data_IF_635547474435
#
_entry.id   IF_635547474435
#
_cell.length_a   1.000
_cell.length_b   1.000
_cell.length_c   1.000
_cell.angle_alpha   90.00
_cell.angle_beta   90.00
_cell.angle_gamma   90.00
#
_symmetry.space_group_name_H-M   'P 1'
#
loop_
_entity.id
_entity.type
_entity.pdbx_description
1 polymer ?
#
# COMPACT_ATOMS: atom_id res chain seq x y z
N UNK A 1 -11.46 1.55 8.48
CA UNK A 1 -12.74 2.08 8.00
C UNK A 1 -12.35 2.98 6.85
N UNK A 2 -13.60 3.33 5.73
CA UNK A 2 -12.96 4.03 4.51
C UNK A 2 -12.57 5.42 5.02
N UNK A 3 -13.28 6.06 6.41
CA UNK A 3 -12.93 7.33 7.05
C UNK A 3 -11.85 7.32 8.17
N UNK A 4 -11.35 6.31 8.54
CA UNK A 4 -10.34 6.28 9.79
C UNK A 4 -8.97 5.76 8.47
N UNK A 5 -8.64 4.75 7.60
CA UNK A 5 -8.19 4.67 6.98
C UNK A 5 -7.76 5.66 5.71
N UNK A 6 -8.32 5.87 4.56
CA UNK A 6 -8.46 6.55 3.16
C UNK A 6 -8.44 7.72 3.83
N UNK A 7 -9.55 8.24 4.49
CA UNK A 7 -9.69 9.05 5.17
C UNK A 7 -8.64 9.72 6.12
N UNK A 8 -7.96 8.95 7.02
CA UNK A 8 -7.00 9.56 7.31
C UNK A 8 -5.47 9.88 6.48
N UNK A 9 -5.35 9.60 5.62
CA UNK A 9 -4.62 9.49 4.46
C UNK A 9 -4.69 10.82 3.70
N UNK A 10 -5.87 10.84 3.42
CA UNK A 10 -6.45 12.88 3.00
C UNK A 10 -6.28 13.52 3.56
N UNK A 11 -6.55 13.38 5.27
CA UNK A 11 -6.50 14.56 6.14
C UNK A 11 -4.88 14.44 6.46
N UNK A 12 -3.93 13.65 6.01
CA UNK A 12 -2.09 14.07 6.73
C UNK A 12 -1.66 14.57 5.31
N UNK A 13 -2.48 14.13 4.15
CA UNK A 13 -1.76 15.19 3.02
C UNK A 13 -2.16 16.59 2.62
N UNK A 14 -4.16 16.84 3.40
CA UNK A 14 -4.07 18.13 3.20
C UNK A 14 -3.34 18.91 4.32
N UNK A 15 -2.83 18.00 5.66
CA UNK A 15 -2.69 19.02 6.39
C UNK A 15 -0.88 19.41 6.29
N UNK A 16 -0.53 17.99 5.45
CA UNK A 16 1.05 18.35 4.61
C UNK A 16 1.02 19.83 4.03
N UNK A 17 0.38 19.76 3.10
CA UNK A 17 -0.11 21.02 1.63
C UNK A 17 -1.07 21.36 1.80
N UNK A 18 -1.61 22.23 2.95
CA UNK A 18 -2.86 23.03 2.88
C UNK A 18 -3.02 24.25 1.77
N UNK A 19 -2.08 23.95 1.10
CA UNK A 19 -2.17 25.25 -0.36
C UNK A 19 -2.47 24.41 -1.84
N UNK A 20 -2.79 22.75 -1.24
CA UNK A 20 -2.69 21.67 -2.27
C UNK A 20 -4.49 21.59 -2.54
N UNK A 21 -5.21 21.58 -3.44
CA UNK A 21 -6.71 20.55 -3.00
C UNK A 21 -6.48 19.15 -3.41
N UNK A 22 -6.89 18.41 -2.25
CA UNK A 22 -6.91 17.07 -1.79
C UNK A 22 -7.92 16.57 -2.66
N UNK A 23 -8.17 15.54 -3.61
CA UNK A 23 -9.67 14.76 -4.07
C UNK A 23 -9.03 13.04 -4.20
N UNK A 24 -10.15 12.70 -4.06
CA UNK A 24 -10.19 11.15 -3.86
C UNK A 24 -10.76 10.68 -5.27
N UNK A 25 -10.40 10.06 -5.83
CA UNK A 25 -10.92 9.10 -7.08
C UNK A 25 -10.98 7.32 -6.29
N UNK A 26 -11.26 6.54 -7.06
CA UNK A 26 -11.23 5.23 -7.15
C UNK A 26 -10.73 4.65 -8.35
N UNK A 27 -10.20 3.43 -8.05
CA UNK A 27 -9.84 2.12 -9.49
C UNK A 27 -10.80 1.38 -9.56
N UNK A 28 -11.72 0.57 -8.65
CA UNK A 28 -12.43 -0.13 -8.71
C UNK A 28 -13.91 0.35 -9.05
N UNK A 29 -14.09 -0.22 -10.24
CA UNK A 29 -15.17 0.57 -10.58
C UNK A 29 -16.70 -0.63 -9.73
N UNK A 30 -16.12 -1.69 -9.04
CA UNK A 30 -17.33 -2.25 -8.35
C UNK A 30 -17.61 -1.54 -7.07
N UNK A 31 -16.31 -1.22 -6.54
CA UNK A 31 -16.44 -0.23 -4.98
C UNK A 31 -17.33 0.72 -5.32
N UNK A 32 -16.80 1.63 -6.27
CA UNK A 32 -17.90 2.75 -6.89
C UNK A 32 -19.32 2.47 -6.57
N UNK A 33 -19.71 1.69 -7.40
CA UNK A 33 -20.78 1.23 -7.76
C UNK A 33 -21.57 0.76 -5.97
N UNK A 34 -21.41 -0.01 -4.85
CA UNK A 34 -21.43 0.06 -3.58
C UNK A 34 -21.53 0.69 -3.06
N UNK A 35 -20.31 1.72 -2.80
CA UNK A 35 -20.57 3.15 -2.30
C UNK A 35 -21.77 3.85 -2.66
N UNK A 36 -22.22 3.75 -3.76
CA UNK A 36 -23.20 5.07 -4.28
C UNK A 36 -24.63 4.37 -4.03
N UNK A 37 -24.61 3.00 -3.95
CA UNK A 37 -25.74 2.00 -3.55
C UNK A 37 -26.14 1.96 -2.57
N UNK A 38 -25.07 2.10 -1.20
CA UNK A 38 -25.37 2.12 0.09
C UNK A 38 -25.34 3.81 0.57
N UNK A 39 -24.59 4.34 0.25
CA UNK A 39 -24.53 5.59 1.00
C UNK A 39 -25.10 6.92 0.26
N UNK A 40 -25.64 6.58 -0.90
CA UNK A 40 -26.16 7.71 -2.39
C UNK A 40 -24.63 8.53 -2.70
N UNK A 41 -23.70 8.30 -1.55
CA UNK A 41 -21.50 9.04 -2.76
C UNK A 41 -21.78 8.91 -3.82
N UNK A 42 -21.57 10.05 -4.45
CA UNK A 42 -21.18 9.49 -6.23
C UNK A 42 -19.44 10.12 -5.77
N UNK A 43 -18.38 9.18 -6.43
CA UNK A 43 -16.96 8.82 -6.39
C UNK A 43 -16.83 8.80 -7.77
N UNK A 44 -15.71 9.57 -8.36
CA UNK A 44 -15.08 9.74 -9.21
C UNK A 44 -14.48 8.29 -9.77
N UNK A 45 -14.98 7.60 -10.78
CA UNK A 45 -12.89 6.60 -10.85
C UNK A 45 -12.28 7.34 -11.36
N UNK A 46 -11.14 6.56 -12.02
CA UNK A 46 -9.59 7.62 -12.67
C UNK A 46 -10.22 8.88 -13.35
N UNK A 47 -10.99 7.68 -15.29
CA UNK A 47 -10.84 9.12 -15.90
C UNK A 47 -12.04 10.02 -15.62
N UNK A 48 -12.90 9.75 -14.91
CA UNK A 48 -13.41 10.69 -14.49
C UNK A 48 -12.94 12.19 -13.57
N UNK A 49 -12.11 11.54 -12.98
CA UNK A 49 -11.32 12.78 -12.04
C UNK A 49 -10.58 13.28 -12.39
N UNK A 50 -9.93 12.23 -13.12
CA UNK A 50 -8.83 12.86 -14.43
C UNK A 50 -9.37 14.14 -15.61
N UNK A 51 -10.37 13.97 -15.74
CA UNK A 51 -11.22 15.16 -17.11
C UNK A 51 -11.83 15.95 -16.13
N UNK A 52 -12.22 15.74 -14.87
CA UNK A 52 -12.67 16.81 -13.95
C UNK A 52 -11.91 17.78 -13.74
N UNK A 53 -10.06 17.50 -13.44
CA UNK A 53 -9.23 18.20 -12.95
C UNK A 53 -8.52 18.69 -14.24
N UNK A 54 -8.91 18.40 -15.48
CA UNK A 54 -9.04 19.22 -16.86
C UNK A 54 -10.10 20.45 -16.90
N UNK A 55 -11.02 20.01 -16.90
CA UNK A 55 -12.46 20.99 -16.81
C UNK A 55 -12.06 21.68 -16.07
N UNK A 56 -11.33 21.73 -14.52
CA UNK A 56 -11.51 22.58 -13.70
C UNK A 56 -10.08 23.43 -13.92
N UNK A 57 -9.27 23.09 -14.78
CA UNK A 57 -8.63 24.03 -14.99
C UNK A 57 -7.07 23.87 -13.96
N UNK A 58 -6.89 22.76 -13.67
CA UNK A 58 -5.55 22.13 -12.79
C UNK A 58 -4.73 21.85 -13.80
N UNK A 59 -3.49 23.03 -13.55
CA UNK A 59 -2.36 22.93 -13.90
C UNK A 59 -1.38 21.90 -13.55
N UNK A 60 -0.79 21.69 -12.26
CA UNK A 60 -0.06 20.53 -11.73
C UNK A 60 -1.26 19.74 -11.42
N UNK A 61 -0.85 18.32 -11.68
CA UNK A 61 -1.28 17.45 -11.01
C UNK A 61 -0.19 16.55 -10.41
N UNK A 62 -0.27 15.95 -9.28
CA UNK A 62 -0.04 15.18 -8.55
C UNK A 62 -0.94 13.86 -7.95
N UNK A 63 -0.65 12.74 -8.61
CA UNK A 63 -1.15 11.36 -8.03
C UNK A 63 -0.37 10.56 -7.44
N UNK A 64 -1.31 10.51 -6.13
CA UNK A 64 -0.82 9.72 -5.03
C UNK A 64 -1.84 8.18 -4.94
N UNK A 65 -1.35 6.98 -5.35
CA UNK A 65 -1.90 6.24 -5.24
C UNK A 65 -1.89 5.16 -3.70
N UNK A 66 -3.12 4.90 -3.33
CA UNK A 66 -3.07 4.05 -1.71
C UNK A 66 -3.37 2.71 -2.29
N UNK A 67 -2.31 2.17 -2.95
CA UNK A 67 -1.88 0.87 -3.56
C UNK A 67 -0.75 0.16 -2.68
N UNK A 68 -0.53 -1.12 -2.27
CA UNK A 68 0.36 -1.37 -1.43
C UNK A 68 1.25 -1.49 -2.08
N UNK A 69 1.69 -1.77 -3.40
CA UNK A 69 2.54 -2.51 -4.20
C UNK A 69 2.51 -1.88 -5.86
N UNK A 70 3.01 -1.84 -6.93
CA UNK A 70 3.05 -1.93 -7.96
C UNK A 70 2.80 -3.22 -8.67
N UNK A 71 1.25 -3.37 -8.80
CA UNK A 71 0.45 -4.07 -8.95
C UNK A 71 -0.37 -3.46 -9.97
N UNK A 72 -1.20 -4.51 -10.70
CA UNK A 72 -2.04 -4.19 -11.96
C UNK A 72 -2.58 -3.47 -11.72
N UNK A 73 -3.20 -2.67 -11.07
CA UNK A 73 -4.17 -1.59 -10.26
C UNK A 73 -3.52 -0.28 -10.09
N UNK A 74 -1.88 -0.87 -10.11
CA UNK A 74 -1.04 0.22 -10.62
C UNK A 74 -0.87 0.78 -11.85
N UNK A 75 -0.69 -0.26 -12.45
CA UNK A 75 -0.57 -0.43 -13.60
C UNK A 75 -1.50 0.15 -14.53
N UNK A 76 -2.53 0.19 -14.40
CA UNK A 76 -3.69 0.72 -15.07
C UNK A 76 -3.95 2.06 -14.95
N UNK A 77 -3.71 2.28 -12.86
CA UNK A 77 -3.33 4.25 -12.92
C UNK A 77 -2.67 4.91 -13.89
N UNK A 78 -1.43 4.12 -13.92
CA UNK A 78 -0.26 5.01 -14.64
C UNK A 78 -0.40 4.81 -16.15
N UNK A 79 -1.09 3.86 -16.67
CA UNK A 79 -1.53 4.21 -18.06
C UNK A 79 -2.37 5.50 -18.06
N UNK A 80 -3.92 5.48 -17.13
CA UNK A 80 -4.91 6.23 -17.10
C UNK A 80 -4.34 7.67 -16.86
N UNK A 81 -3.31 7.79 -16.40
CA UNK A 81 -3.14 9.17 -15.90
C UNK A 81 -1.78 9.54 -17.23
N UNK A 82 -0.50 8.55 -17.49
CA UNK A 82 -0.46 8.49 -19.34
C UNK A 82 -1.00 9.58 -20.30
N UNK A 83 -2.54 8.65 -20.15
CA UNK A 83 -2.95 9.03 -21.24
C UNK A 83 -3.86 10.54 -21.44
N UNK A 84 -3.69 11.17 -20.19
CA UNK A 84 -3.65 12.82 -19.94
C UNK A 84 -2.86 13.54 -19.76
N UNK A 85 -1.41 12.85 -20.19
CA UNK A 85 -0.23 14.04 -19.47
C UNK A 85 0.04 15.11 -20.28
N UNK A 86 -0.40 14.89 -21.71
CA UNK A 86 -0.47 16.59 -22.33
C UNK A 86 -1.60 17.85 -22.16
N UNK A 87 -2.46 17.23 -20.97
CA UNK A 87 -3.38 17.96 -20.36
C UNK A 87 -2.93 18.80 -19.45
N UNK A 88 -1.83 18.76 -19.01
CA UNK A 88 -1.70 18.97 -17.86
C UNK A 88 -0.30 20.23 -17.78
N UNK A 89 0.24 21.09 -17.25
CA UNK A 89 1.51 21.53 -17.27
C UNK A 89 2.52 21.02 -16.66
N UNK A 90 2.31 19.96 -15.59
CA UNK A 90 2.90 18.83 -15.03
C UNK A 90 1.87 17.86 -14.21
N UNK A 91 2.73 16.61 -14.53
CA UNK A 91 1.76 15.43 -13.73
C UNK A 91 2.94 14.37 -13.33
N UNK A 92 2.61 13.84 -12.23
CA UNK A 92 3.49 13.02 -11.68
C UNK A 92 2.44 12.03 -10.72
N UNK A 93 3.39 10.58 -10.26
CA UNK A 93 2.69 9.88 -10.02
C UNK A 93 3.15 9.41 -9.06
N UNK A 94 2.93 9.41 -7.72
CA UNK A 94 3.56 8.96 -6.46
C UNK A 94 4.14 7.44 -6.95
N UNK A 95 5.11 7.08 -5.86
CA UNK A 95 5.23 5.65 -5.46
C UNK A 95 3.79 4.86 -4.68
N UNK A 96 3.87 3.45 -4.74
CA UNK A 96 2.97 3.26 -4.13
C UNK A 96 3.79 2.79 -2.44
N UNK A 97 2.65 2.45 -1.30
CA UNK A 97 3.29 2.38 -0.34
C UNK A 97 4.86 1.45 0.01
N UNK A 98 4.74 0.75 -0.35
CA UNK A 98 6.17 -0.14 -0.73
C UNK A 98 7.16 0.05 -1.45
N UNK A 99 6.66 1.34 -1.98
CA UNK A 99 8.08 2.21 -3.22
C UNK A 99 8.30 1.09 -4.25
N UNK A 100 9.34 1.45 -4.80
CA UNK A 100 10.03 0.18 -6.24
C UNK A 100 10.23 -1.04 -5.51
N UNK A 101 9.66 -1.90 -6.70
CA UNK A 101 9.57 -3.22 -6.69
C UNK A 101 11.20 -3.73 -6.25
N UNK A 102 12.12 -3.40 -7.15
CA UNK A 102 13.45 -4.15 -7.40
C UNK A 102 13.62 -4.85 -8.11
N UNK A 103 14.52 -5.54 -7.99
CA UNK A 103 14.92 -6.63 -8.83
C UNK A 103 14.91 -8.34 -8.35
N UNK A 104 15.32 -8.15 -7.41
CA UNK A 104 15.46 -9.26 -6.90
C UNK A 104 14.58 -9.43 -4.91
N UNK A 105 14.40 -10.47 -4.62
CA UNK A 105 13.91 -11.05 -3.22
C UNK A 105 14.41 -10.19 -2.21
N UNK A 106 16.18 -9.89 -2.15
CA UNK A 106 16.44 -9.48 -1.07
C UNK A 106 16.30 -7.64 -1.32
N UNK A 107 15.56 -7.25 -1.86
CA UNK A 107 15.75 -5.88 -2.62
C UNK A 107 14.79 -5.63 -1.18
N UNK A 108 15.35 -4.16 -1.07
CA UNK A 108 15.26 -3.41 0.11
C UNK A 108 15.00 -1.71 -0.16
N UNK A 109 14.41 -1.30 0.57
CA UNK A 109 13.96 0.40 0.27
C UNK A 109 13.61 0.78 1.71
N UNK A 110 13.97 2.38 1.77
CA UNK A 110 13.45 3.11 2.93
C UNK A 110 11.88 3.25 3.03
N UNK A 111 11.02 2.78 2.31
CA UNK A 111 9.76 3.04 2.06
C UNK A 111 9.05 1.42 3.02
N UNK A 112 9.95 0.56 2.34
CA UNK A 112 9.70 -1.01 3.09
C UNK A 112 10.30 -0.93 4.53
N UNK A 113 10.79 -0.20 4.67
CA UNK A 113 11.77 -0.16 5.78
C UNK A 113 11.04 0.40 6.56
N UNK A 114 10.43 1.40 6.34
CA UNK A 114 9.61 2.32 7.34
C UNK A 114 7.92 1.61 7.06
N UNK A 115 7.54 1.50 6.27
CA UNK A 115 6.26 0.59 6.61
C UNK A 115 6.65 -0.80 7.26
N UNK A 116 7.73 -1.73 7.16
CA UNK A 116 7.97 -2.62 8.56
C UNK A 116 7.99 -1.99 10.13
N UNK A 117 8.68 -0.96 9.96
CA UNK A 117 8.87 -0.49 11.08
C UNK A 117 7.47 -0.04 11.78
N UNK A 118 6.55 0.99 11.24
CA UNK A 118 5.09 1.36 11.51
C UNK A 118 4.02 0.69 12.18
N UNK A 119 3.94 -0.55 11.41
CA UNK A 119 3.05 -1.92 11.02
C UNK A 119 3.13 -2.84 11.91
N UNK A 120 4.57 -2.60 12.72
CA UNK A 120 5.51 -3.97 13.48
C UNK A 120 4.93 -2.91 15.26
N UNK A 121 5.15 -1.79 14.78
CA UNK A 121 5.13 -0.92 16.14
C UNK A 121 3.55 -0.78 16.34
N UNK A 122 2.52 -0.47 15.54
CA UNK A 122 1.38 -0.64 15.53
C UNK A 122 0.64 -2.50 16.46
N UNK A 123 1.20 -2.86 15.61
CA UNK A 123 0.57 -4.34 16.12
C UNK A 123 1.13 -4.62 17.42
N UNK A 124 2.66 -4.77 17.98
CA UNK A 124 3.23 -4.81 19.40
C UNK A 124 1.76 -3.77 20.49
N UNK A 125 2.06 -3.01 19.76
CA UNK A 125 1.09 -1.59 20.90
C UNK A 125 -0.57 -2.13 20.97
N UNK A 126 -0.73 -2.66 20.12
CA UNK A 126 -2.01 -3.23 19.56
C UNK A 126 -2.41 -4.60 20.13
N UNK A 127 -1.36 -5.73 20.84
CA UNK A 127 -1.51 -6.46 21.50
C UNK A 127 -0.88 -6.24 23.26
N UNK A 128 -0.83 -5.02 23.30
CA UNK A 128 -0.39 -4.43 24.91
C UNK A 128 0.91 -4.91 25.16
N UNK A 129 1.61 -5.08 24.44
CA UNK A 129 3.01 -5.45 24.71
C UNK A 129 4.10 -3.93 24.35
N UNK A 130 4.75 -4.03 25.21
CA UNK A 130 5.79 -2.58 25.60
C UNK A 130 6.99 -2.63 24.20
N UNK A 131 7.64 -3.80 23.62
CA UNK A 131 7.99 -3.82 22.66
C UNK A 131 8.07 -5.10 22.20
N UNK A 132 8.74 -5.28 20.56
CA UNK A 132 8.54 -6.51 20.18
C UNK A 132 9.12 -7.68 20.97
N UNK A 133 10.38 -7.42 21.41
CA UNK A 133 11.09 -8.50 22.11
C UNK A 133 10.53 -8.74 23.56
N UNK A 134 9.66 -7.90 24.29
CA UNK A 134 8.76 -8.61 25.30
C UNK A 134 7.51 -9.53 25.15
N UNK A 135 7.21 -9.22 23.33
CA UNK A 135 6.30 -10.05 22.80
C UNK A 135 7.17 -11.50 22.54
N UNK A 136 8.34 -11.72 22.08
CA UNK A 136 9.32 -12.56 21.98
C UNK A 136 9.48 -13.46 23.14
N UNK A 137 9.67 -12.74 23.86
CA UNK A 137 10.01 -13.28 25.51
C UNK A 137 8.83 -14.20 25.88
N UNK A 138 7.64 -13.49 25.60
CA UNK A 138 6.39 -14.12 25.65
C UNK A 138 5.65 -15.13 24.93
N UNK A 139 6.50 -15.88 23.88
CA UNK A 139 6.17 -16.46 22.78
C UNK A 139 5.03 -16.35 21.87
N UNK A 140 5.01 -14.80 21.91
CA UNK A 140 4.08 -14.07 20.79
C UNK A 140 4.74 -13.80 19.16
N UNK A 141 4.28 -14.08 18.65
CA UNK A 141 4.46 -13.58 17.28
C UNK A 141 3.53 -13.16 16.59
N UNK A 142 4.07 -12.61 15.45
CA UNK A 142 3.03 -11.71 14.43
C UNK A 142 2.57 -11.95 13.37
N UNK A 143 1.99 -12.10 12.38
CA UNK A 143 1.80 -12.28 10.97
C UNK A 143 0.84 -11.32 10.48
N UNK A 144 1.09 -10.89 9.77
CA UNK A 144 1.07 -9.91 8.62
C UNK A 144 0.40 -10.86 7.21
N UNK A 145 -0.97 -10.80 7.35
CA UNK A 145 -1.38 -11.08 5.97
C UNK A 145 -1.65 -10.39 4.89
N UNK A 146 -1.35 -10.45 3.60
CA UNK A 146 -1.88 -10.07 2.64
C UNK A 146 -2.52 -10.94 1.67
N UNK A 147 -3.32 -10.03 0.69
CA UNK A 147 -4.33 -10.95 -0.26
C UNK A 147 -3.25 -12.23 -1.04
N UNK A 148 -2.20 -11.53 -1.41
CA UNK A 148 -1.18 -12.26 -2.09
C UNK A 148 -1.86 -12.07 -3.89
N UNK A 149 -1.29 -11.99 -4.81
CA UNK A 149 -1.19 -11.26 -6.22
C UNK A 149 -0.61 -12.28 -7.65
N UNK A 150 -1.14 -13.09 -8.63
CA UNK A 150 -0.36 -13.42 -9.78
C UNK A 150 0.38 -12.75 -10.12
N UNK A 151 0.39 -11.21 -9.80
CA UNK A 151 1.04 -10.30 -10.68
C UNK A 151 2.77 -10.40 -10.36
N UNK A 152 3.48 -9.65 -11.28
CA UNK A 152 5.17 -9.97 -10.76
C UNK A 152 5.50 -9.35 -9.32
N UNK A 153 5.02 -8.07 -9.09
CA UNK A 153 5.07 -7.57 -8.14
C UNK A 153 4.45 -8.39 -6.59
N UNK A 154 4.40 -9.86 -6.78
CA UNK A 154 3.89 -10.75 -5.72
C UNK A 154 5.31 -10.82 -4.90
N UNK A 155 6.83 -10.68 -5.81
CA UNK A 155 8.37 -10.53 -4.91
C UNK A 155 8.02 -9.81 -3.85
N UNK A 156 7.22 -8.46 -3.52
CA UNK A 156 7.07 -7.30 -2.93
C UNK A 156 6.87 -8.22 -1.40
N UNK A 157 5.95 -9.24 -1.24
CA UNK A 157 6.19 -9.99 0.03
C UNK A 157 7.11 -10.76 0.32
N UNK A 158 8.05 -11.38 -0.37
CA UNK A 158 9.40 -11.87 0.09
C UNK A 158 9.87 -10.66 0.27
N UNK A 159 9.88 -9.22 -0.03
CA UNK A 159 10.81 -8.28 0.52
C UNK A 159 11.09 -7.89 1.45
N UNK A 160 9.38 -7.52 1.72
CA UNK A 160 8.56 -7.20 2.93
C UNK A 160 9.69 -8.16 4.33
N UNK A 161 8.89 -9.76 3.98
CA UNK A 161 9.92 -10.69 5.01
C UNK A 161 11.08 -9.97 5.42
N UNK A 162 11.99 -10.52 4.10
CA UNK A 162 14.13 -9.71 4.25
C UNK A 162 13.30 -8.27 4.83
N UNK A 163 12.92 -7.76 4.65
CA UNK A 163 13.03 -6.32 5.52
C UNK A 163 12.52 -6.50 6.86
N UNK A 164 11.63 -7.26 7.28
CA UNK A 164 11.74 -7.76 8.88
C UNK A 164 13.03 -8.15 9.40
N UNK A 165 13.57 -9.57 8.17
CA UNK A 165 14.79 -10.04 9.13
C UNK A 165 15.68 -9.12 8.90
N UNK A 166 16.25 -8.70 7.87
CA UNK A 166 17.10 -7.27 8.49
C UNK A 166 17.14 -6.04 9.25
N UNK A 167 15.80 -5.91 10.02
CA UNK A 167 15.33 -5.22 10.97
C UNK A 167 15.47 -6.18 12.39
N UNK A 168 15.79 -7.39 12.16
CA UNK A 168 16.10 -8.43 13.58
C UNK A 168 14.61 -8.36 14.01
N UNK A 169 13.70 -8.64 13.63
CA UNK A 169 12.30 -8.68 13.65
C UNK A 169 12.12 -10.22 13.65
N UNK A 170 12.60 -11.27 14.58
CA UNK A 170 12.71 -12.62 14.18
C UNK A 170 11.03 -13.04 14.33
N UNK A 171 10.49 -12.44 15.25
CA UNK A 171 9.05 -12.92 15.64
C UNK A 171 8.10 -12.21 14.62
N UNK A 172 8.15 -11.66 13.53
CA UNK A 172 7.13 -11.54 12.69
C UNK A 172 7.63 -11.78 11.59
N UNK A 173 6.46 -11.87 10.82
CA UNK A 173 6.35 -13.18 9.42
C UNK A 173 4.85 -12.74 8.75
N UNK A 174 5.46 -12.85 7.46
CA UNK A 174 4.35 -12.15 5.98
C UNK A 174 3.74 -13.75 5.32
N UNK A 175 2.85 -13.42 5.77
CA UNK A 175 1.90 -14.15 4.90
C UNK A 175 1.11 -14.10 3.60
N UNK A 176 0.70 -14.84 2.82
CA UNK A 176 -0.46 -14.42 1.90
C UNK A 176 -1.73 -15.58 1.74
N UNK A 177 -3.23 -14.91 1.68
CA UNK A 177 -4.38 -15.94 1.55
C UNK A 177 -4.20 -16.72 0.23
N UNK A 178 -3.84 -16.04 -0.51
CA UNK A 178 -3.64 -16.95 -2.18
C UNK A 178 -2.26 -17.14 -2.10
N UNK A 179 -2.28 -18.50 -2.57
CA UNK A 179 -0.96 -19.08 -2.91
C UNK A 179 0.57 -18.24 -3.83
N UNK A 180 1.08 -17.57 -3.08
CA UNK A 180 2.17 -17.04 -3.74
C UNK A 180 3.43 -18.14 -3.77
N UNK A 181 3.75 -18.83 -5.01
CA UNK A 181 4.59 -20.26 -4.91
C UNK A 181 5.92 -19.45 -4.19
N UNK A 182 5.72 -19.74 -2.65
CA UNK A 182 6.84 -19.50 -1.98
C UNK A 182 8.17 -20.47 -2.23
N UNK A 183 8.95 -20.90 -2.64
CA UNK A 183 9.98 -21.80 -3.03
C UNK A 183 10.98 -21.82 -1.86
N UNK A 184 10.80 -21.38 -0.55
CA UNK A 184 11.93 -21.02 0.17
C UNK A 184 11.19 -20.33 1.61
N UNK A 185 10.21 -21.44 2.06
CA UNK A 185 9.56 -21.00 3.48
C UNK A 185 9.54 -22.60 3.72
N UNK A 186 11.01 -23.08 4.01
CA UNK A 186 11.34 -24.74 4.27
C UNK A 186 11.31 -23.53 5.96
N UNK A 187 10.17 -24.46 6.77
CA UNK A 187 10.21 -24.19 8.10
C UNK A 187 11.86 -25.43 8.42
N UNK A 188 12.35 -24.65 9.62
CA UNK A 188 12.98 -25.85 10.04
C UNK A 188 12.20 -26.66 11.03
N UNK A 189 11.90 -27.79 10.41
CA UNK A 189 11.40 -28.89 11.43
C UNK A 189 12.44 -29.21 12.13
N UNK A 190 12.55 -28.62 13.24
CA UNK A 190 13.43 -29.37 14.16
C UNK A 190 13.07 -30.21 15.02
N UNK A 191 13.59 -31.77 13.66
CA UNK A 191 14.40 -32.76 14.43
C UNK A 191 13.86 -33.11 16.17
N UNK A 192 12.74 -33.48 16.87
CA UNK A 192 12.78 -34.31 18.15
C UNK A 192 13.63 -35.46 18.15
#
# INVERSE_FOLDING_TARGET
>A
SRTEDIGGIEKALQKAYPDWSVRRAFTAQIIINHVQARDGEKIDNMDQALQRAVDNGVKNLIVQPTHLMHGAEYDELSEAVASYSDKFESVSIAEPLLGEVGSADDSVNSDKEAVAKAVTSEAVKTAGYESLDAAKEDGTAFVFMGHGTSHTAKISYSQMQNQMNALGYDNVFIGTVEAVSYTHLRAHETEL
#
